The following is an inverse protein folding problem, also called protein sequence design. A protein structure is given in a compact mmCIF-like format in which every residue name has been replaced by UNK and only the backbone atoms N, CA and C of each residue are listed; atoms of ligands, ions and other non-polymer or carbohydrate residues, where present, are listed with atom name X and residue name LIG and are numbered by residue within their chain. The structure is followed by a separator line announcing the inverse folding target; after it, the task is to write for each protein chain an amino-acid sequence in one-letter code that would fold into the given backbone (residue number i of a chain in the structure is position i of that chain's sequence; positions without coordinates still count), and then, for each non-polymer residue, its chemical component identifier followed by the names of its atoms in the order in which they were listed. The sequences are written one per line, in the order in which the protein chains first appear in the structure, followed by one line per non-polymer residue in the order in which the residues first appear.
data_IF_292008001609
#
_entry.id   IF_292008001609
#
_cell.length_a   1.000
_cell.length_b   1.000
_cell.length_c   1.000
_cell.angle_alpha   90.00
_cell.angle_beta   90.00
_cell.angle_gamma   90.00
#
_symmetry.space_group_name_H-M   'P 1'
#
loop_
_entity.id
_entity.type
_entity.pdbx_description
1 polymer ?
#
# COMPACT_ATOMS: atom_id res chain seq x y z
N UNK A 1 -12.25 37.72 -24.58
CA UNK A 1 -11.65 36.63 -23.14
C UNK A 1 -12.57 37.03 -21.84
N UNK A 2 -12.75 36.29 -21.42
CA UNK A 2 -13.93 36.29 -19.79
C UNK A 2 -12.74 36.61 -18.90
N UNK A 3 -12.43 37.17 -18.72
CA UNK A 3 -11.45 37.48 -17.31
C UNK A 3 -12.44 37.21 -15.77
N UNK A 4 -12.52 36.42 -14.92
CA UNK A 4 -13.21 36.15 -13.82
C UNK A 4 -12.41 36.61 -12.79
N UNK A 5 -12.44 37.24 -12.30
CA UNK A 5 -12.00 37.50 -10.68
C UNK A 5 -12.57 37.20 -9.20
N UNK A 6 -11.66 35.85 -9.52
CA UNK A 6 -12.40 35.34 -7.55
C UNK A 6 -11.94 36.10 -6.57
N UNK A 7 -13.49 36.92 -6.19
CA UNK A 7 -13.22 37.61 -4.71
C UNK A 7 -12.73 36.85 -3.96
N UNK A 8 -12.55 36.96 -2.71
CA UNK A 8 -12.11 36.66 -0.91
C UNK A 8 -13.96 36.77 -0.90
N UNK A 9 -14.63 36.01 -0.27
CA UNK A 9 -16.09 36.54 0.42
C UNK A 9 -16.31 37.13 1.16
N UNK A 10 -17.70 38.08 1.50
CA UNK A 10 -17.36 39.13 2.61
C UNK A 10 -17.21 38.67 4.18
N UNK A 11 -16.69 39.91 4.86
CA UNK A 11 -16.76 39.09 6.22
C UNK A 11 -17.87 38.50 6.77
N UNK A 12 -17.91 37.53 7.26
CA UNK A 12 -18.93 36.60 7.75
C UNK A 12 -19.80 35.41 6.39
N UNK A 13 -19.15 35.42 5.47
CA UNK A 13 -19.21 34.54 4.10
C UNK A 13 -18.42 33.79 4.37
N UNK A 14 -18.69 32.63 3.96
CA UNK A 14 -18.07 31.57 3.23
C UNK A 14 -18.50 31.18 1.55
N UNK A 15 -17.78 30.73 0.91
CA UNK A 15 -17.13 30.15 -0.79
C UNK A 15 -17.21 28.49 0.06
N UNK A 16 -18.45 27.91 -0.65
CA UNK A 16 -18.13 26.32 -0.36
C UNK A 16 -18.48 25.72 -2.04
N UNK A 17 -17.65 24.72 -2.59
CA UNK A 17 -17.44 24.33 -3.59
C UNK A 17 -18.04 22.74 -3.23
N UNK A 18 -18.90 22.10 -4.12
CA UNK A 18 -18.88 20.82 -4.16
C UNK A 18 -19.32 20.06 -5.45
N UNK A 19 -19.87 18.68 -5.29
CA UNK A 19 -19.94 17.77 -6.66
C UNK A 19 -21.34 17.89 -6.93
N UNK A 20 -22.64 18.50 -6.06
CA UNK A 20 -23.59 18.93 -6.28
C UNK A 20 -24.19 20.24 -6.98
N UNK A 21 -25.37 19.56 -8.16
CA UNK A 21 -25.40 21.00 -8.84
C UNK A 21 -26.94 21.62 -8.77
N UNK A 22 -27.57 21.32 -7.32
CA UNK A 22 -28.85 21.74 -6.87
C UNK A 22 -28.56 22.58 -6.57
N UNK A 23 -27.30 23.88 -6.73
CA UNK A 23 -26.74 24.86 -5.47
C UNK A 23 -27.63 26.01 -5.54
N UNK A 24 -28.71 26.85 -4.57
CA UNK A 24 -29.23 27.63 -4.77
C UNK A 24 -28.70 28.70 -5.03
N UNK A 25 -29.33 30.13 -5.76
CA UNK A 25 -28.55 31.39 -5.63
C UNK A 25 -27.93 31.79 -4.25
N UNK A 26 -26.16 32.24 -4.32
CA UNK A 26 -25.41 32.34 -2.85
C UNK A 26 -24.17 32.47 -3.46
N UNK A 27 -23.34 31.51 -2.21
CA UNK A 27 -21.90 31.55 -2.13
C UNK A 27 -21.37 30.57 -2.72
N UNK A 28 -22.11 29.29 -2.86
CA UNK A 28 -22.03 28.10 -2.59
C UNK A 28 -21.94 27.40 -4.35
N UNK A 29 -21.14 27.26 -4.79
CA UNK A 29 -20.80 27.13 -5.97
C UNK A 29 -20.79 25.52 -6.78
N UNK A 30 -21.16 24.76 -7.86
CA UNK A 30 -21.08 23.77 -8.25
C UNK A 30 -19.60 23.66 -9.08
N UNK A 31 -19.01 22.45 -8.43
CA UNK A 31 -18.01 21.77 -9.36
C UNK A 31 -17.66 20.36 -9.46
N UNK A 32 -17.48 20.10 -10.59
CA UNK A 32 -17.15 19.23 -11.07
C UNK A 32 -16.12 18.34 -10.84
N UNK A 33 -14.75 19.03 -10.45
CA UNK A 33 -13.59 18.36 -10.05
C UNK A 33 -13.81 17.50 -8.43
N UNK A 34 -14.98 18.05 -8.03
CA UNK A 34 -15.17 17.22 -6.62
C UNK A 34 -15.33 15.19 -6.72
N UNK A 35 -15.83 14.88 -8.20
CA UNK A 35 -16.40 13.91 -8.41
C UNK A 35 -14.91 13.21 -9.36
N UNK A 36 -13.72 13.74 -9.63
CA UNK A 36 -12.88 13.60 -10.59
C UNK A 36 -11.78 13.08 -9.59
N UNK A 37 -10.89 12.07 -10.20
CA UNK A 37 -9.82 11.71 -9.10
C UNK A 37 -8.47 13.10 -8.94
N UNK A 38 -8.34 13.75 -10.29
CA UNK A 38 -7.62 15.26 -10.20
C UNK A 38 -8.15 16.01 -8.84
N UNK A 39 -8.95 15.89 -8.33
CA UNK A 39 -9.47 16.86 -6.97
C UNK A 39 -7.78 16.12 -5.74
N UNK A 40 -7.25 14.94 -6.05
CA UNK A 40 -6.41 13.95 -5.04
C UNK A 40 -5.39 14.65 -5.66
N UNK A 41 -5.26 14.81 -6.73
CA UNK A 41 -3.85 15.48 -7.18
C UNK A 41 -2.78 16.37 -6.59
N UNK A 42 -2.94 17.35 -6.11
CA UNK A 42 -1.95 18.95 -5.62
C UNK A 42 -1.84 17.76 -4.39
N UNK A 43 -2.29 16.81 -3.58
CA UNK A 43 -1.81 16.43 -2.26
C UNK A 43 -1.09 15.23 -2.37
N UNK A 44 -1.63 13.98 -3.23
CA UNK A 44 -0.91 13.09 -3.81
C UNK A 44 -0.22 12.84 -4.75
N UNK A 45 0.44 13.51 -5.27
CA UNK A 45 1.96 13.72 -5.59
C UNK A 45 2.71 15.31 -5.17
N UNK A 46 4.14 14.64 -5.00
CA UNK A 46 5.50 15.07 -4.56
C UNK A 46 6.41 14.93 -5.03
N UNK A 47 7.33 15.94 -5.97
CA UNK A 47 8.63 16.07 -5.85
C UNK A 47 9.30 17.43 -5.03
N UNK A 48 10.38 16.59 -4.72
CA UNK A 48 11.42 17.38 -3.91
C UNK A 48 12.71 17.38 -4.66
N UNK A 49 13.24 18.14 -5.05
CA UNK A 49 14.96 18.10 -5.09
C UNK A 49 15.04 17.82 -6.50
N UNK A 50 13.93 17.85 -7.49
CA UNK A 50 14.22 16.84 -8.60
C UNK A 50 13.94 15.17 -8.66
N UNK A 51 13.21 14.84 -7.32
CA UNK A 51 13.07 13.94 -6.77
C UNK A 51 11.56 13.63 -7.09
N UNK A 52 11.15 12.66 -7.60
CA UNK A 52 9.25 12.19 -7.16
C UNK A 52 9.58 11.02 -6.27
N UNK A 53 8.99 11.89 -4.81
CA UNK A 53 8.80 11.13 -3.38
C UNK A 53 7.77 10.45 -3.70
N UNK A 54 6.62 10.77 -3.71
CA UNK A 54 5.24 10.10 -4.19
C UNK A 54 4.90 10.50 -5.42
N UNK A 55 3.36 10.00 -5.84
CA UNK A 55 3.16 9.95 -6.85
C UNK A 55 1.91 9.60 -7.54
N UNK A 56 1.09 8.99 -6.51
CA UNK A 56 -0.31 7.93 -6.04
C UNK A 56 -1.38 8.21 -7.34
N UNK A 57 -1.41 9.74 -8.02
CA UNK A 57 -1.75 9.90 -8.79
C UNK A 57 -1.67 9.84 -10.01
N UNK A 58 -0.41 10.00 -10.14
CA UNK A 58 0.43 9.77 -11.26
C UNK A 58 0.84 8.13 -11.63
N UNK A 59 0.68 7.37 -10.61
CA UNK A 59 0.91 5.64 -10.80
C UNK A 59 -0.89 5.37 -11.08
N UNK A 60 -2.06 5.78 -10.71
CA UNK A 60 -3.14 6.11 -11.21
C UNK A 60 -3.24 6.25 -12.24
N UNK A 61 -3.31 7.68 -13.04
CA UNK A 61 -2.77 7.83 -14.09
C UNK A 61 -2.76 6.76 -15.29
N UNK A 62 -1.16 6.31 -14.91
CA UNK A 62 -0.48 5.26 -15.80
C UNK A 62 -1.33 4.18 -15.83
N UNK A 63 -2.53 3.90 -14.84
CA UNK A 63 -3.49 2.54 -14.71
C UNK A 63 -4.31 2.25 -15.28
N UNK A 64 -4.96 0.94 -15.63
CA UNK A 64 -6.31 1.14 -16.18
C UNK A 64 -7.12 1.52 -15.26
N UNK A 65 -7.34 1.94 -14.40
CA UNK A 65 -8.12 2.59 -13.37
C UNK A 65 -8.39 4.01 -13.75
N UNK A 66 -7.67 4.61 -14.49
CA UNK A 66 -7.73 6.13 -14.87
C UNK A 66 -8.62 5.95 -16.11
N UNK A 67 -8.93 4.70 -17.11
CA UNK A 67 -9.97 5.09 -18.24
C UNK A 67 -11.46 5.65 -17.85
N UNK A 68 -11.69 6.37 -18.51
CA UNK A 68 -12.86 7.75 -18.01
C UNK A 68 -14.33 6.70 -17.54
N UNK A 69 -14.23 5.31 -18.58
CA UNK A 69 -15.71 5.13 -19.32
C UNK A 69 -15.54 3.34 -18.37
N UNK A 70 -14.19 3.05 -17.94
CA UNK A 70 -14.09 1.55 -17.52
C UNK A 70 -13.45 1.28 -16.19
N UNK A 71 -12.91 2.90 -15.97
CA UNK A 71 -11.88 2.34 -14.69
C UNK A 71 -12.45 2.87 -13.36
N UNK A 72 -11.78 3.16 -12.29
CA UNK A 72 -12.09 3.72 -11.27
C UNK A 72 -11.83 4.96 -10.48
N UNK A 73 -12.08 5.68 -10.12
CA UNK A 73 -11.88 7.21 -9.74
C UNK A 73 -11.25 6.66 -8.07
N UNK A 74 -10.23 7.63 -7.35
CA UNK A 74 -9.65 8.14 -6.16
C UNK A 74 -10.89 7.94 -5.01
N UNK A 75 -12.40 8.01 -5.57
CA UNK A 75 -13.36 8.58 -4.79
C UNK A 75 -14.22 7.19 -4.46
N UNK A 76 -14.38 6.19 -5.72
CA UNK A 76 -15.15 5.28 -5.48
C UNK A 76 -14.27 4.41 -4.35
N UNK A 77 -13.06 3.62 -4.04
CA UNK A 77 -12.35 3.53 -3.04
C UNK A 77 -12.13 4.32 -1.73
N UNK A 78 -11.82 5.08 -1.51
CA UNK A 78 -11.46 6.14 -0.92
C UNK A 78 -12.72 6.87 -0.16
N UNK A 79 -13.83 6.92 -0.93
CA UNK A 79 -14.71 7.53 -0.14
C UNK A 79 -16.43 6.84 -0.08
N UNK A 80 -16.02 5.76 0.59
CA UNK A 80 -17.18 4.50 -0.44
C UNK A 80 -18.40 4.86 0.02
N UNK A 81 -19.55 5.10 -0.67
CA UNK A 81 -20.73 5.38 -0.08
C UNK A 81 -21.34 4.03 1.07
N UNK A 82 -21.64 5.36 2.07
CA UNK A 82 -22.04 4.10 3.53
C UNK A 82 -23.85 3.86 3.25
N UNK A 83 -24.52 4.10 2.06
CA UNK A 83 -26.11 4.21 2.18
C UNK A 83 -27.00 5.74 3.22
N UNK A 84 -25.73 6.49 3.54
CA UNK A 84 -25.88 7.39 4.02
C UNK A 84 -27.17 8.16 3.24
N UNK A 85 -28.48 8.59 4.10
CA UNK A 85 -29.19 9.80 2.76
C UNK A 85 -29.23 11.48 3.23
N UNK A 86 -28.16 11.87 3.75
CA UNK A 86 -27.97 12.68 4.62
C UNK A 86 -26.00 13.33 4.24
N UNK A 87 -26.08 14.12 3.89
CA UNK A 87 -24.18 14.66 3.92
C UNK A 87 -24.26 15.39 5.11
N UNK A 88 -25.20 15.90 6.08
CA UNK A 88 -25.18 16.94 7.14
C UNK A 88 -26.28 16.24 8.36
N UNK A 89 -25.69 16.43 9.44
CA UNK A 89 -26.92 16.05 10.62
C UNK A 89 -28.60 16.96 9.87
N UNK A 90 -29.72 16.53 10.00
CA UNK A 90 -30.96 17.11 9.75
C UNK A 90 -31.01 18.07 10.93
N UNK A 91 -30.60 18.26 11.87
CA UNK A 91 -30.94 19.64 12.61
C UNK A 91 -29.87 20.70 12.70
N UNK A 92 -28.56 20.77 11.45
CA UNK A 92 -27.87 21.43 10.86
C UNK A 92 -28.33 22.05 9.49
N UNK A 93 -29.69 21.41 8.65
CA UNK A 93 -29.59 21.84 7.71
C UNK A 93 -29.74 20.82 6.44
N UNK A 94 -29.67 19.43 6.78
CA UNK A 94 -29.13 18.22 6.38
C UNK A 94 -30.31 17.78 5.26
N UNK A 95 -30.24 17.94 4.26
CA UNK A 95 -31.46 17.89 3.54
C UNK A 95 -31.32 16.22 2.90
N UNK A 96 -32.17 14.79 2.42
CA UNK A 96 -32.19 13.72 2.31
C UNK A 96 -31.89 14.03 1.08
N UNK A 97 -31.18 12.86 0.18
CA UNK A 97 -30.71 13.11 -0.80
C UNK A 97 -30.40 11.24 -1.45
N UNK A 98 -30.19 11.11 -2.75
CA UNK A 98 -30.12 9.38 -3.27
C UNK A 98 -28.75 9.08 -2.10
N UNK A 99 -28.92 8.03 -1.73
CA UNK A 99 -27.61 8.08 -1.10
C UNK A 99 -26.70 7.10 -2.48
N UNK A 100 -26.90 7.02 -3.61
CA UNK A 100 -25.87 7.26 -4.78
C UNK A 100 -25.04 8.11 -5.00
N UNK A 101 -25.54 9.50 -4.23
CA UNK A 101 -24.48 10.79 -4.11
C UNK A 101 -23.73 11.65 -3.00
N UNK A 102 -24.08 10.28 -2.09
CA UNK A 102 -23.33 10.89 -0.49
C UNK A 102 -22.16 10.05 -1.30
N UNK A 103 -20.97 10.78 -0.86
CA UNK A 103 -19.69 9.91 -1.10
C UNK A 103 -19.23 9.59 0.89
N UNK A 104 -18.83 8.74 1.31
CA UNK A 104 -18.12 8.57 2.92
C UNK A 104 -16.82 9.14 2.82
N UNK A 105 -16.35 9.98 4.04
CA UNK A 105 -15.51 11.01 4.06
C UNK A 105 -14.45 10.69 5.02
N UNK A 106 -14.51 8.84 5.06
CA UNK A 106 -13.48 7.99 6.15
C UNK A 106 -12.33 8.03 5.71
N UNK A 107 -12.25 7.97 4.30
CA UNK A 107 -10.56 8.09 3.55
C UNK A 107 -9.95 6.54 3.99
N UNK A 108 -10.25 5.29 3.83
CA UNK A 108 -9.30 3.88 4.40
C UNK A 108 -8.30 4.37 3.63
N UNK A 109 -7.07 3.84 4.34
CA UNK A 109 -5.87 3.51 3.49
C UNK A 109 -4.70 2.51 4.66
N UNK A 110 -3.54 3.18 4.76
CA UNK A 110 -2.38 2.40 5.59
C UNK A 110 -3.18 2.01 6.76
N UNK A 111 -4.57 2.34 7.41
CA UNK A 111 -4.43 2.27 8.69
C UNK A 111 -5.84 1.61 8.84
N UNK A 112 -6.54 0.59 7.40
CA UNK A 112 -7.47 -0.10 7.32
C UNK A 112 -6.86 -1.46 6.52
N UNK A 113 -7.14 -2.72 7.62
CA UNK A 113 -6.63 -4.16 6.76
C UNK A 113 -7.33 -4.18 6.12
N UNK A 114 -8.67 -4.54 5.86
CA UNK A 114 -9.46 -4.39 4.96
C UNK A 114 -8.87 -4.37 3.63
N UNK A 115 -8.78 -3.18 3.58
CA UNK A 115 -8.50 -2.44 2.04
C UNK A 115 -6.78 -2.86 1.84
N UNK A 116 -6.05 -3.17 2.44
CA UNK A 116 -5.15 -3.60 2.76
C UNK A 116 -4.58 -4.83 2.37
N UNK A 117 -6.18 -6.27 2.81
CA UNK A 117 -5.66 -7.42 2.03
C UNK A 117 -6.04 -7.72 0.92
N UNK A 118 -7.75 -6.19 0.34
CA UNK A 118 -8.06 -6.60 -0.80
C UNK A 118 -7.10 -6.01 -2.07
N UNK A 119 -5.81 -4.95 -1.39
CA UNK A 119 -5.23 -4.58 -2.73
C UNK A 119 -4.31 -5.52 -3.73
N UNK A 120 -3.86 -6.73 -2.47
CA UNK A 120 -3.15 -7.87 -3.61
C UNK A 120 -3.56 -9.37 -2.96
N UNK A 121 -3.20 -9.63 -4.33
CA UNK A 121 -3.73 -11.53 -4.00
C UNK A 121 -2.18 -11.93 -3.88
N UNK A 122 -1.91 -13.04 -3.36
CA UNK A 122 -0.84 -13.55 -2.91
C UNK A 122 -1.33 -15.14 -3.43
N UNK A 123 -0.54 -15.62 -4.52
CA UNK A 123 -0.46 -16.72 -4.86
C UNK A 123 1.01 -17.80 -4.10
N UNK A 124 0.70 -19.34 -3.70
CA UNK A 124 2.03 -20.36 -3.42
C UNK A 124 1.84 -21.22 -3.70
N UNK A 125 3.68 -21.94 -4.23
CA UNK A 125 3.08 -23.18 -4.73
C UNK A 125 4.12 -23.86 -4.12
N UNK A 126 3.90 -24.99 -3.78
CA UNK A 126 5.02 -25.45 -3.03
C UNK A 126 4.95 -27.32 -3.15
N UNK A 127 6.59 -27.65 -3.54
CA UNK A 127 6.56 -29.03 -4.16
C UNK A 127 8.20 -29.55 -3.42
N UNK A 128 7.63 -30.25 -2.73
CA UNK A 128 9.17 -31.14 -1.84
C UNK A 128 9.66 -32.47 -3.45
N UNK A 129 10.78 -32.33 -3.63
CA UNK A 129 11.76 -32.76 -4.26
C UNK A 129 12.98 -33.71 -3.59
N UNK A 130 12.75 -35.02 -3.03
CA UNK A 130 13.93 -35.35 -2.61
C UNK A 130 13.72 -34.59 -0.89
N UNK A 131 15.26 -34.60 -1.16
CA UNK A 131 15.60 -33.69 0.22
C UNK A 131 15.56 -31.81 -0.21
N UNK A 132 14.96 -31.59 -1.01
CA UNK A 132 14.57 -30.12 -0.86
C UNK A 132 12.79 -29.65 -0.87
N UNK A 133 12.66 -28.89 -0.53
CA UNK A 133 11.34 -28.10 -0.50
C UNK A 133 11.42 -26.93 -1.68
N UNK A 134 10.82 -26.61 -3.12
CA UNK A 134 10.78 -25.44 -3.58
C UNK A 134 9.69 -25.07 -3.73
N UNK A 135 9.74 -23.36 -3.20
CA UNK A 135 8.26 -22.61 -2.98
C UNK A 135 8.54 -21.31 -3.77
N UNK A 136 7.70 -21.44 -5.10
CA UNK A 136 6.93 -20.20 -6.09
C UNK A 136 5.96 -19.38 -5.25
N UNK A 137 6.64 -18.27 -5.45
CA UNK A 137 5.24 -17.07 -4.56
C UNK A 137 5.26 -16.17 -5.80
N UNK A 138 3.54 -15.79 -5.58
CA UNK A 138 3.58 -14.71 -6.74
C UNK A 138 2.74 -14.09 -6.32
N UNK A 139 2.69 -12.53 -6.28
CA UNK A 139 1.96 -11.60 -5.49
C UNK A 139 1.72 -10.62 -6.52
N UNK A 140 0.18 -10.53 -6.89
CA UNK A 140 -0.43 -9.52 -7.93
C UNK A 140 -0.99 -8.31 -7.09
N UNK A 141 -0.81 -7.15 -7.76
CA UNK A 141 -1.69 -5.95 -7.31
C UNK A 141 -2.68 -5.36 -8.20
N UNK A 142 -3.66 -6.29 -8.41
CA UNK A 142 -5.00 -6.78 -9.03
C UNK A 142 -6.33 -5.33 -8.39
N UNK A 143 -5.55 -5.30 -6.58
CA UNK A 143 -6.95 -4.34 -6.20
C UNK A 143 -6.81 -2.66 -6.28
N UNK A 144 -5.24 -2.35 -6.08
CA UNK A 144 -4.89 -0.67 -6.28
C UNK A 144 -4.69 -0.60 -7.74
N UNK A 145 -5.25 0.57 -8.21
CA UNK A 145 -4.60 1.50 -9.25
C UNK A 145 -3.62 2.08 -9.07
N UNK A 146 -3.14 2.35 -8.12
CA UNK A 146 -1.72 2.91 -7.97
C UNK A 146 -0.36 1.68 -7.60
N UNK A 147 0.38 2.03 -7.06
CA UNK A 147 1.45 0.92 -6.78
C UNK A 147 1.03 0.80 -5.26
N UNK A 148 1.56 -0.47 -4.73
CA UNK A 148 1.64 -0.89 -3.14
C UNK A 148 2.87 -1.34 -2.58
N UNK A 149 3.39 -0.73 -1.84
CA UNK A 149 2.66 0.40 -1.28
C UNK A 149 3.02 1.93 -1.68
N UNK A 150 1.79 2.96 -2.13
CA UNK A 150 1.78 4.21 -2.32
C UNK A 150 2.25 5.15 -1.20
N UNK A 151 2.56 6.54 -1.91
CA UNK A 151 2.66 7.79 -1.15
C UNK A 151 4.06 7.41 -0.30
N UNK A 152 4.13 8.05 1.11
CA UNK A 152 5.40 7.96 1.63
C UNK A 152 6.03 6.79 1.66
N UNK A 153 7.21 7.59 1.08
CA UNK A 153 8.64 6.64 0.61
C UNK A 153 8.98 5.47 1.90
N UNK A 154 8.41 5.67 2.91
CA UNK A 154 9.01 4.99 4.35
C UNK A 154 8.12 3.76 4.25
N UNK A 155 6.68 3.94 3.46
CA UNK A 155 5.94 2.52 3.36
C UNK A 155 6.59 1.77 2.65
N UNK A 156 6.70 0.17 2.90
CA UNK A 156 7.12 -1.07 1.83
C UNK A 156 6.27 -2.25 2.44
N UNK A 157 6.36 -3.30 2.03
CA UNK A 157 6.14 -4.69 2.00
C UNK A 157 6.96 -5.25 2.39
N UNK A 158 6.91 -6.68 2.90
CA UNK A 158 7.57 -7.47 3.43
C UNK A 158 7.28 -8.52 2.85
N UNK A 159 7.66 -9.78 2.04
CA UNK A 159 7.31 -11.02 1.91
C UNK A 159 8.29 -11.72 2.66
N UNK A 160 7.88 -12.87 3.13
CA UNK A 160 8.26 -13.68 4.81
C UNK A 160 8.16 -14.62 3.89
N UNK A 161 8.84 -15.71 3.61
CA UNK A 161 9.00 -17.41 3.23
C UNK A 161 10.02 -18.06 4.18
N UNK A 162 8.61 -19.15 5.73
CA UNK A 162 9.38 -19.94 6.83
C UNK A 162 9.02 -21.31 5.78
N UNK A 163 9.93 -22.01 6.39
CA UNK A 163 10.31 -23.25 5.97
C UNK A 163 10.57 -23.95 7.28
N UNK A 164 9.65 -24.51 8.08
CA UNK A 164 9.74 -25.94 9.15
C UNK A 164 9.52 -27.46 9.05
N UNK A 165 10.38 -27.77 10.19
CA UNK A 165 9.95 -29.41 10.33
C UNK A 165 8.87 -29.47 10.84
N UNK A 166 8.33 -30.44 11.35
CA UNK A 166 7.46 -31.20 12.39
C UNK A 166 8.06 -30.96 13.65
N UNK A 167 8.79 -30.28 14.30
CA UNK A 167 9.41 -29.76 15.46
C UNK A 167 9.02 -28.35 15.53
N UNK A 168 9.19 -28.08 14.90
CA UNK A 168 9.06 -26.29 14.06
C UNK A 168 10.28 -25.50 13.93
N UNK A 169 11.30 -26.16 13.72
CA UNK A 169 12.96 -25.80 13.11
C UNK A 169 13.06 -25.22 12.01
N UNK A 170 13.10 -24.36 11.64
CA UNK A 170 13.34 -23.91 10.46
C UNK A 170 14.24 -24.51 10.06
N UNK A 171 13.94 -24.68 8.71
CA UNK A 171 14.87 -25.27 7.50
C UNK A 171 15.36 -24.25 6.99
N UNK A 172 16.89 -25.22 6.17
CA UNK A 172 17.83 -24.26 5.87
C UNK A 172 17.86 -23.57 4.29
N UNK A 173 17.70 -22.23 3.95
CA UNK A 173 17.94 -22.04 3.03
C UNK A 173 18.89 -22.28 2.36
N UNK A 174 18.44 -23.09 0.93
CA UNK A 174 19.36 -22.81 -0.16
C UNK A 174 19.61 -21.94 -1.13
N UNK A 175 18.98 -21.56 -1.47
CA UNK A 175 18.20 -20.66 -2.77
C UNK A 175 17.07 -19.40 -2.45
N UNK A 176 17.31 -18.50 -2.98
CA UNK A 176 16.12 -17.72 -2.80
C UNK A 176 16.88 -16.27 -2.23
N UNK A 177 16.21 -15.20 -2.65
CA UNK A 177 16.02 -13.87 -1.97
C UNK A 177 16.10 -13.92 -0.53
N UNK A 178 16.88 -13.22 0.25
CA UNK A 178 16.82 -12.66 1.16
C UNK A 178 16.20 -11.19 1.54
N UNK A 179 15.79 -10.65 2.78
CA UNK A 179 15.05 -9.38 3.10
C UNK A 179 16.38 -8.95 3.39
N UNK A 180 16.20 -7.43 3.12
CA UNK A 180 17.31 -6.59 3.33
C UNK A 180 17.51 -6.08 4.58
N UNK A 181 19.07 -5.58 5.02
CA UNK A 181 19.61 -5.01 6.07
C UNK A 181 18.49 -4.00 6.97
N UNK A 182 17.48 -3.14 6.26
CA UNK A 182 16.92 -2.36 6.47
C UNK A 182 15.12 -2.77 7.17
N UNK A 183 14.85 -3.99 6.27
CA UNK A 183 14.11 -4.64 7.26
C UNK A 183 14.06 -5.40 8.95
N UNK A 184 14.67 -4.57 9.17
CA UNK A 184 14.77 -4.83 10.74
C UNK A 184 15.97 -5.55 11.12
N UNK A 185 17.15 -5.43 12.02
CA UNK A 185 18.04 -6.37 12.70
C UNK A 185 17.51 -6.26 14.37
N UNK A 186 17.53 -7.82 14.76
CA UNK A 186 17.69 -8.51 16.12
C UNK A 186 16.17 -8.42 15.91
N UNK A 187 15.37 -9.38 17.04
CA UNK A 187 14.32 -10.37 17.27
C UNK A 187 12.97 -10.40 16.38
N UNK A 188 12.81 -11.65 15.45
CA UNK A 188 11.34 -11.55 14.86
C UNK A 188 10.32 -11.26 15.28
N UNK A 189 10.23 -11.45 16.92
CA UNK A 189 8.89 -11.33 17.11
C UNK A 189 8.45 -9.58 17.14
N UNK A 190 9.62 -8.71 17.25
CA UNK A 190 9.74 -7.52 17.28
C UNK A 190 9.00 -7.17 15.82
N UNK A 191 8.93 -7.92 14.33
CA UNK A 191 9.46 -7.48 13.20
C UNK A 191 10.88 -7.48 12.97
N UNK A 192 11.65 -7.92 13.50
CA UNK A 192 12.86 -7.82 12.61
C UNK A 192 13.52 -8.83 12.22
N UNK A 193 13.05 -8.34 10.28
CA UNK A 193 13.51 -9.85 9.70
C UNK A 193 14.64 -9.98 8.88
N UNK A 194 15.71 -9.03 8.91
CA UNK A 194 16.59 -8.67 8.09
C UNK A 194 17.08 -10.04 7.95
N UNK A 195 17.85 -10.60 6.61
CA UNK A 195 18.63 -11.75 6.64
C UNK A 195 17.47 -13.18 6.92
N UNK A 196 15.92 -12.98 6.89
CA UNK A 196 15.13 -14.46 6.73
C UNK A 196 14.71 -14.22 5.34
N UNK A 197 14.56 -15.50 4.71
CA UNK A 197 13.86 -15.85 3.26
C UNK A 197 13.04 -14.50 3.02
N UNK A 198 12.40 -14.22 1.86
CA UNK A 198 11.63 -13.48 1.69
C UNK A 198 12.83 -12.07 0.32
N UNK A 199 11.41 -10.71 0.48
CA UNK A 199 11.53 -10.33 -0.98
C UNK A 199 10.49 -8.53 0.11
N UNK A 200 11.51 -7.42 -0.12
CA UNK A 200 10.87 -6.58 0.32
C UNK A 200 10.79 -5.80 -0.88
N UNK A 201 9.43 -4.98 -1.10
CA UNK A 201 9.21 -3.77 -2.30
C UNK A 201 8.53 -2.72 -1.56
N UNK A 202 9.71 -1.36 -1.81
CA UNK A 202 9.78 -0.69 -1.59
C UNK A 202 10.17 0.53 -2.88
N UNK A 203 10.27 1.78 -2.76
CA UNK A 203 11.01 2.98 -3.03
C UNK A 203 12.49 3.03 -1.66
N UNK A 204 13.26 3.32 -2.32
CA UNK A 204 14.09 3.36 -1.54
C UNK A 204 15.11 4.75 -1.63
N UNK A 205 15.04 5.26 -1.03
CA UNK A 205 15.59 6.90 -1.28
C UNK A 205 17.01 7.02 -0.32
N UNK A 206 17.99 7.37 -0.94
CA UNK A 206 19.28 7.70 -0.61
C UNK A 206 19.29 9.72 -0.39
N UNK A 207 19.75 10.09 1.16
CA UNK A 207 19.68 11.48 1.30
C UNK A 207 21.45 11.77 0.40
N UNK A 208 21.70 12.22 -0.75
CA UNK A 208 22.65 12.75 -1.47
C UNK A 208 23.91 13.34 -0.40
N UNK A 209 23.58 14.22 0.63
CA UNK A 209 24.60 14.67 1.56
C UNK A 209 25.07 13.24 1.95
N UNK A 210 24.40 12.64 3.10
CA UNK A 210 25.13 11.84 3.85
C UNK A 210 25.16 10.43 3.65
N UNK A 211 24.42 10.18 1.95
CA UNK A 211 24.54 8.35 2.07
C UNK A 211 23.81 7.96 2.73
N UNK A 212 22.87 8.32 3.42
CA UNK A 212 21.80 7.34 4.25
C UNK A 212 20.90 6.53 3.45
N UNK A 213 20.70 5.50 3.51
CA UNK A 213 19.26 4.75 2.72
C UNK A 213 19.42 3.56 3.31
N UNK A 214 18.38 3.26 3.88
CA UNK A 214 17.05 4.26 3.61
C UNK A 214 16.80 5.05 4.26
N UNK A 215 16.58 6.47 3.28
CA UNK A 215 16.18 7.78 4.17
C UNK A 215 14.76 8.24 4.04
N UNK A 216 14.01 8.44 5.50
CA UNK A 216 12.86 9.01 5.31
C UNK A 216 12.60 10.53 5.05
N UNK A 217 13.87 11.70 5.08
CA UNK A 217 14.03 12.99 5.14
C UNK A 217 13.84 13.54 3.51
N UNK A 218 13.31 12.70 2.95
CA UNK A 218 12.77 13.19 1.97
C UNK A 218 12.59 15.06 1.66
N UNK A 219 12.66 16.21 2.32
CA UNK A 219 12.75 17.14 2.20
C UNK A 219 13.90 17.48 2.27
N UNK A 220 15.07 16.56 2.21
CA UNK A 220 16.70 17.10 1.98
C UNK A 220 16.85 16.55 0.71
N UNK A 221 18.04 16.94 0.45
CA UNK A 221 18.02 16.29 -1.13
C UNK A 221 18.86 15.06 -1.70
N UNK A 222 17.52 13.89 -2.26
CA UNK A 222 17.75 12.79 -2.27
C UNK A 222 17.23 12.40 -3.78
N UNK A 223 18.21 11.11 -3.59
CA UNK A 223 17.88 9.79 -5.44
C UNK A 223 17.21 8.82 -4.90
N UNK A 224 16.43 8.43 -5.93
CA UNK A 224 15.73 7.39 -6.31
C UNK A 224 17.05 6.55 -6.03
N UNK A 225 17.19 4.83 -4.98
CA UNK A 225 18.34 3.86 -5.37
C UNK A 225 17.53 2.78 -6.04
N UNK A 226 16.22 2.17 -5.44
CA UNK A 226 15.86 1.49 -5.95
C UNK A 226 14.02 1.55 -6.12
N UNK A 227 12.98 1.42 -7.51
CA UNK A 227 11.76 0.94 -6.79
C UNK A 227 11.90 -0.19 -7.42
N UNK A 228 10.77 -1.20 -6.14
CA UNK A 228 10.49 -2.36 -7.13
C UNK A 228 8.80 -2.77 -5.78
N UNK A 229 8.32 -1.64 -5.78
CA UNK A 229 7.28 -1.45 -5.19
C UNK A 229 6.29 -2.31 -6.48
N UNK A 230 4.91 -2.61 -5.95
CA UNK A 230 4.18 -3.43 -7.10
C UNK A 230 3.12 -2.57 -8.01
N UNK A 231 3.70 -2.04 -8.93
CA UNK A 231 2.79 -1.60 -10.00
C UNK A 231 1.40 -2.05 -10.27
N UNK A 232 0.55 -1.12 -10.69
CA UNK A 232 -0.96 -1.19 -10.33
C UNK A 232 -1.05 -2.57 -12.07
N UNK A 233 -1.60 -3.64 -11.34
CA UNK A 233 -2.01 -5.00 -12.39
C UNK A 233 -0.36 -5.92 -12.48
N UNK A 234 0.37 -5.50 -12.24
CA UNK A 234 1.86 -6.67 -11.83
C UNK A 234 1.71 -7.10 -11.12
N UNK A 235 2.00 -8.84 -11.50
CA UNK A 235 2.41 -9.64 -10.94
C UNK A 235 4.00 -9.68 -10.76
N UNK A 236 4.73 -9.99 -9.42
CA UNK A 236 6.27 -10.27 -9.10
C UNK A 236 5.97 -11.86 -8.66
N UNK A 237 6.94 -12.38 -9.07
CA UNK A 237 7.49 -13.44 -8.67
C UNK A 237 9.00 -13.73 -8.07
N UNK A 238 8.96 -14.23 -6.94
CA UNK A 238 9.70 -15.11 -5.92
C UNK A 238 10.20 -16.64 -6.34
N UNK A 239 11.36 -17.09 -5.94
CA UNK A 239 11.88 -18.66 -5.69
C UNK A 239 12.50 -18.71 -4.44
N UNK A 240 12.25 -19.94 -4.15
CA UNK A 240 13.02 -19.94 -2.45
C UNK A 240 13.35 -21.45 -2.66
N UNK A 241 14.77 -22.19 -2.28
CA UNK A 241 14.53 -23.87 -2.05
C UNK A 241 15.10 -23.81 -0.46
N UNK A 242 14.47 -24.73 -0.26
CA UNK A 242 14.54 -25.29 1.17
C UNK A 242 15.01 -26.78 1.35
N UNK A 243 16.51 -26.94 2.24
CA UNK A 243 16.53 -28.15 2.64
C UNK A 243 15.69 -29.08 3.27
N UNK A 244 14.91 -29.90 2.83
CA UNK A 244 13.98 -30.74 3.56
C UNK A 244 15.18 -32.01 4.40
N UNK A 245 13.99 -32.64 5.65
CA UNK A 245 14.87 -34.04 6.03
C UNK A 245 14.47 -35.08 5.45
N UNK A 246 14.22 -35.86 4.99
CA UNK A 246 14.13 -37.21 4.74
C UNK A 246 13.08 -37.55 5.02
N UNK A 247 12.35 -37.40 5.73
CA UNK A 247 10.99 -37.89 6.55
C UNK A 247 10.20 -36.79 8.01
N UNK A 248 9.54 -37.32 7.39
CA UNK A 248 8.39 -36.06 8.82
C UNK A 248 7.63 -35.26 7.93
N UNK A 249 6.59 -34.52 8.41
CA UNK A 249 5.62 -33.41 8.18
C UNK A 249 6.28 -32.15 7.92
N UNK A 250 6.20 -31.31 6.70
CA UNK A 250 7.25 -29.82 6.87
C UNK A 250 6.33 -28.91 6.27
N UNK A 251 6.20 -28.15 7.06
CA UNK A 251 5.68 -26.55 6.82
C UNK A 251 6.25 -25.49 5.97
N UNK A 252 5.49 -24.57 5.24
CA UNK A 252 5.76 -24.06 4.86
C UNK A 252 4.25 -22.32 4.76
N UNK A 253 5.59 -21.70 5.37
CA UNK A 253 4.18 -20.28 6.08
C UNK A 253 4.91 -19.19 5.26
N UNK A 254 3.78 -18.13 4.39
CA UNK A 254 4.44 -17.11 3.56
C UNK A 254 3.44 -16.46 3.88
N UNK A 255 3.97 -15.04 4.36
CA UNK A 255 3.05 -14.01 4.94
C UNK A 255 3.92 -12.73 4.12
N UNK A 256 2.81 -11.53 3.36
CA UNK A 256 3.14 -10.46 2.72
C UNK A 256 2.71 -9.39 4.47
N UNK A 257 3.49 -8.73 4.31
CA UNK A 257 2.77 -7.69 5.68
C UNK A 257 3.40 -6.16 4.76
N UNK A 258 2.50 -5.15 5.59
CA UNK A 258 2.65 -4.10 5.01
C UNK A 258 3.41 -2.90 6.21
N UNK A 259 4.53 -2.18 6.28
CA UNK A 259 5.28 -1.62 7.03
C UNK A 259 5.17 -0.42 6.94
N UNK A 260 4.87 0.56 7.31
CA UNK A 260 4.57 1.98 7.83
C UNK A 260 5.98 3.05 7.17
N UNK A 261 7.17 2.73 8.29
CA UNK A 261 8.26 2.72 8.53
C UNK A 261 9.35 1.97 8.47
N UNK A 262 10.55 2.22 8.02
CA UNK A 262 11.49 1.65 8.51
C UNK A 262 11.43 1.41 10.10
N UNK A 263 11.95 0.35 10.49
CA UNK A 263 12.08 -0.55 11.86
C UNK A 263 12.81 0.68 13.30
N UNK A 264 13.92 1.24 12.28
CA UNK A 264 14.92 1.24 13.11
C UNK A 264 14.60 2.83 12.82
N UNK A 265 14.40 3.59 12.22
CA UNK A 265 13.79 5.14 12.29
C UNK A 265 12.61 5.06 12.95
N UNK A 266 11.65 4.59 13.04
CA UNK A 266 10.68 4.17 13.97
C UNK A 266 11.47 3.96 15.15
N UNK A 267 12.39 3.14 15.74
CA UNK A 267 12.57 3.08 17.20
C UNK A 267 13.08 3.98 17.93
N UNK A 268 14.09 4.48 16.68
CA UNK A 268 14.81 5.77 17.14
C UNK A 268 13.55 7.08 17.49
N UNK A 269 12.75 7.16 16.44
CA UNK A 269 11.50 8.22 17.24
C UNK A 269 10.51 8.09 18.01
N UNK A 270 10.64 6.56 18.74
CA UNK A 270 9.89 6.08 19.62
C UNK A 270 8.44 6.07 18.96
N UNK A 271 7.92 5.67 17.54
CA UNK A 271 7.00 5.33 16.53
C UNK A 271 6.53 4.14 17.27
N UNK A 272 5.22 4.09 17.23
CA UNK A 272 4.47 2.64 17.40
C UNK A 272 4.60 2.30 16.19
N UNK A 273 5.07 0.99 15.60
CA UNK A 273 5.47 0.46 14.62
C UNK A 273 4.98 -1.05 14.79
N UNK A 274 3.51 -1.47 13.97
CA UNK A 274 2.82 -2.65 13.93
C UNK A 274 3.37 -3.08 12.73
N UNK A 275 3.49 -4.31 11.90
CA UNK A 275 3.31 -4.91 10.64
C UNK A 275 1.82 -5.32 10.51
N UNK A 276 1.62 -5.17 9.04
CA UNK A 276 0.23 -5.38 9.07
C UNK A 276 0.31 -6.72 8.21
N UNK A 277 -0.79 -7.65 8.17
CA UNK A 277 -0.63 -8.84 7.17
C UNK A 277 -1.48 -8.70 6.31
N UNK A 278 -1.33 -8.29 5.32
CA UNK A 278 -1.99 -8.25 4.22
C UNK A 278 -2.45 -9.79 3.42
N UNK A 279 -1.45 -10.69 3.54
CA UNK A 279 -2.04 -11.88 3.22
C UNK A 279 -0.76 -12.84 3.76
N UNK A 280 -2.11 -13.95 3.91
CA UNK A 280 -1.09 -15.02 4.43
C UNK A 280 -1.75 -16.94 4.03
N UNK A 281 -0.43 -17.29 3.92
CA UNK A 281 -0.40 -18.92 3.41
C UNK A 281 0.34 -19.71 4.11
N UNK A 282 -0.46 -21.10 4.65
CA UNK A 282 0.36 -22.15 5.09
C UNK A 282 0.02 -23.36 4.74
N UNK A 283 1.13 -24.21 3.99
CA UNK A 283 0.81 -25.73 3.44
C UNK A 283 1.62 -26.18 4.25
N UNK A 284 0.96 -27.42 4.32
CA UNK A 284 1.41 -28.73 5.26
C UNK A 284 1.78 -29.64 4.09
N UNK A 285 3.20 -30.34 4.32
CA UNK A 285 3.54 -31.05 3.22
C UNK A 285 4.05 -32.59 3.76
N UNK A 286 2.88 -33.40 3.50
CA UNK A 286 3.64 -34.62 3.75
C UNK A 286 4.83 -35.36 3.59
N UNK A 287 5.22 -36.41 4.58
CA UNK A 287 6.41 -37.19 4.01
C UNK A 287 6.13 -37.79 3.14
N UNK A 288 7.05 -38.18 2.08
CA UNK A 288 7.02 -39.23 0.99
C UNK A 288 6.69 -40.17 1.13
N UNK A 289 5.81 -40.90 0.36
CA UNK A 289 5.53 -42.40 0.43
C UNK A 289 6.74 -43.22 0.06
N UNK A 290 7.17 -44.27 1.39
CA UNK A 290 8.46 -44.85 1.40
C UNK A 290 8.53 -45.65 -0.17
#
# INVERSE_FOLDING_TARGET
MLSTELRRPPPGEQLFMGPLDDVAPGHDAYSALHRESAFCAPCHFGVFWDTLVYGSYAEWLDSAYSDPETGRTCQDCHMPRTGATHFVRPDKGGLERDPSTIFGHAMPGADDDELLREAVRLEVEVRRDGEEIAVRVAITNDGAGHHVPTDSPLRHLLLLVEATDAAGAPLVRREGPLLPRWAGEGDPAEGSYAGRPGKAYAKVLREDWTGLAPTGAYWNPTSVVSDNRLAPFVTDESRYVFGAPAGGELSVRVRLLFRRAFLELARRKGWEQQDRVMAERTLRLAAPAP
#
